data_IF_722891405890
#
_entry.id   IF_722891405890
#
_cell.length_a   1.000
_cell.length_b   1.000
_cell.length_c   1.000
_cell.angle_alpha   90.00
_cell.angle_beta   90.00
_cell.angle_gamma   90.00
#
_symmetry.space_group_name_H-M   'P 1'
#
loop_
_entity.id
_entity.type
_entity.pdbx_description
1 polymer ?
#
# COMPACT_ATOMS: atom_id res chain seq x y z
N UNK A 1 5.26 -4.33 -21.00
CA UNK A 1 5.44 -3.29 -20.33
C UNK A 1 6.46 -3.37 -19.10
N UNK A 2 6.06 -4.57 -18.53
CA UNK A 2 7.15 -4.48 -17.28
C UNK A 2 8.35 -4.69 -17.02
N UNK A 3 9.14 -4.49 -18.33
CA UNK A 3 10.57 -5.01 -18.71
C UNK A 3 11.12 -3.35 -18.05
N UNK A 4 10.16 -2.29 -18.62
CA UNK A 4 10.44 -0.95 -18.97
C UNK A 4 10.71 -0.52 -17.10
N UNK A 5 9.92 -0.57 -16.23
CA UNK A 5 9.37 -0.49 -15.59
C UNK A 5 11.14 -0.95 -14.54
N UNK A 6 10.72 -2.25 -14.32
CA UNK A 6 12.24 -3.01 -13.57
C UNK A 6 13.53 -1.98 -13.35
N UNK A 7 13.80 -1.77 -14.90
CA UNK A 7 15.07 -0.69 -15.28
C UNK A 7 15.09 0.20 -14.56
N UNK A 8 14.17 1.01 -14.40
CA UNK A 8 14.03 2.36 -13.67
C UNK A 8 13.86 2.55 -12.74
N UNK A 9 13.32 1.31 -11.88
CA UNK A 9 13.18 1.11 -10.47
C UNK A 9 14.60 1.73 -9.74
N UNK A 10 15.45 1.05 -10.88
CA UNK A 10 16.60 0.53 -10.52
C UNK A 10 17.59 2.09 -10.32
N UNK A 11 16.87 2.51 -10.78
CA UNK A 11 17.50 4.10 -10.67
C UNK A 11 17.48 5.02 -9.18
N UNK A 12 16.03 4.61 -8.71
CA UNK A 12 15.89 5.26 -6.85
C UNK A 12 16.69 4.30 -6.27
N UNK A 13 17.28 4.95 -5.32
CA UNK A 13 18.63 5.07 -4.59
C UNK A 13 17.75 3.88 -3.42
N UNK A 14 16.59 4.19 -3.27
CA UNK A 14 15.99 3.31 -2.16
C UNK A 14 13.89 4.27 -2.65
N UNK A 15 13.13 3.03 -1.91
CA UNK A 15 11.65 3.24 -2.15
C UNK A 15 11.15 2.60 -0.76
N UNK A 16 10.32 3.42 -0.18
CA UNK A 16 9.50 2.70 0.56
C UNK A 16 7.75 3.18 0.55
N UNK A 17 7.33 2.16 1.00
CA UNK A 17 5.72 2.33 0.58
C UNK A 17 4.69 2.36 1.93
N UNK A 18 4.33 3.18 1.83
CA UNK A 18 3.80 3.35 3.72
C UNK A 18 1.68 3.38 3.05
N UNK A 19 0.96 2.03 4.12
CA UNK A 19 -0.38 2.16 3.80
C UNK A 19 -0.89 3.24 4.75
N UNK A 20 -2.08 3.68 4.50
CA UNK A 20 -2.78 4.15 5.55
C UNK A 20 -3.44 3.29 6.56
N UNK A 21 -3.54 3.67 8.08
CA UNK A 21 -4.33 2.96 8.73
C UNK A 21 -5.79 3.57 9.19
N UNK A 22 -6.70 2.93 10.02
CA UNK A 22 -8.00 3.81 10.08
C UNK A 22 -7.68 4.81 11.41
N UNK A 23 -7.04 4.90 12.50
CA UNK A 23 -6.35 5.79 12.87
C UNK A 23 -5.74 6.90 12.66
N UNK A 24 -5.23 6.95 11.14
CA UNK A 24 -4.81 7.69 10.79
C UNK A 24 -3.29 8.01 10.48
N UNK A 25 -2.71 6.86 10.98
CA UNK A 25 -1.53 7.00 10.95
C UNK A 25 -1.15 5.57 9.69
N UNK A 26 0.27 5.99 9.17
CA UNK A 26 0.54 4.83 7.98
C UNK A 26 1.59 4.34 8.55
N UNK A 27 1.49 2.68 8.19
CA UNK A 27 2.19 1.50 8.49
C UNK A 27 3.19 0.89 7.17
N UNK A 28 4.32 0.74 7.23
CA UNK A 28 5.43 0.29 6.55
C UNK A 28 4.84 -0.95 5.81
N UNK A 29 4.14 -1.24 4.65
CA UNK A 29 4.24 -1.98 3.86
C UNK A 29 5.01 -2.83 2.76
N UNK A 30 6.29 -1.84 2.38
CA UNK A 30 7.19 -3.05 1.88
C UNK A 30 8.51 -1.38 1.69
N UNK A 31 9.79 -1.88 1.61
CA UNK A 31 11.01 -1.30 1.58
C UNK A 31 12.31 -2.24 0.68
N UNK A 32 12.66 -0.70 0.25
CA UNK A 32 13.36 -1.46 -0.37
C UNK A 32 14.62 -0.36 -1.22
N UNK A 33 16.20 -1.56 -0.97
CA UNK A 33 17.26 -0.64 -1.22
C UNK A 33 17.80 -0.16 0.21
N UNK A 34 17.00 0.24 0.98
CA UNK A 34 17.14 0.15 2.56
C UNK A 34 16.47 -1.17 3.61
N UNK A 35 17.75 -0.87 4.52
CA UNK A 35 17.71 -2.00 5.62
C UNK A 35 16.20 -1.80 6.60
N UNK A 36 15.93 -2.83 6.91
CA UNK A 36 14.48 -2.90 8.30
C UNK A 36 15.28 -2.27 9.19
N UNK A 37 14.48 -1.59 9.87
CA UNK A 37 15.17 -0.84 11.31
C UNK A 37 16.13 0.39 11.01
N UNK A 38 16.40 0.82 9.56
CA UNK A 38 16.56 2.26 9.61
C UNK A 38 15.84 3.55 10.09
N UNK A 39 16.37 4.87 10.65
CA UNK A 39 15.45 5.46 11.17
C UNK A 39 14.10 6.26 10.28
N UNK A 40 14.81 6.12 8.67
CA UNK A 40 14.66 6.65 7.33
C UNK A 40 13.20 5.92 7.53
N UNK A 41 12.68 4.42 7.40
CA UNK A 41 12.37 3.19 7.42
C UNK A 41 11.21 2.96 8.64
N UNK A 42 11.13 3.74 9.63
CA UNK A 42 9.96 3.57 10.80
C UNK A 42 8.93 2.11 10.12
N UNK A 43 8.70 1.20 11.11
CA UNK A 43 7.67 0.47 10.79
C UNK A 43 6.41 1.08 10.90
N UNK A 44 6.02 2.43 11.70
CA UNK A 44 4.73 3.60 11.66
C UNK A 44 4.82 4.77 11.82
N UNK A 45 4.43 5.25 10.84
CA UNK A 45 4.31 6.98 11.03
C UNK A 45 3.06 7.54 11.50
N UNK A 46 3.42 8.27 12.80
CA UNK A 46 2.39 8.79 13.06
C UNK A 46 1.50 9.85 12.42
N UNK A 47 0.07 9.84 12.92
CA UNK A 47 -0.66 10.85 12.33
C UNK A 47 -0.37 12.40 12.56
N UNK A 48 -0.38 12.96 11.38
CA UNK A 48 -0.08 14.55 11.80
C UNK A 48 1.41 14.80 11.59
N UNK A 49 1.62 15.29 10.64
CA UNK A 49 2.82 15.31 9.62
C UNK A 49 4.20 16.98 9.99
N UNK A 50 4.27 16.70 11.02
CA UNK A 50 5.27 17.07 11.25
C UNK A 50 6.66 16.77 12.10
N UNK A 51 6.62 16.15 12.80
CA UNK A 51 7.71 15.20 13.79
C UNK A 51 7.89 13.94 13.51
N UNK A 52 7.54 13.44 11.70
CA UNK A 52 7.80 12.29 11.58
C UNK A 52 9.59 12.23 10.50
N UNK A 53 9.37 11.17 10.03
CA UNK A 53 10.36 11.16 8.96
C UNK A 53 10.21 11.31 7.60
N UNK A 54 8.87 11.09 7.34
CA UNK A 54 8.17 11.32 6.32
C UNK A 54 6.80 12.15 6.47
N UNK A 55 6.25 13.14 5.55
CA UNK A 55 4.82 14.01 5.35
C UNK A 55 3.66 12.89 5.28
N UNK A 56 2.92 12.58 6.21
CA UNK A 56 1.77 11.84 6.30
C UNK A 56 0.79 12.69 5.17
N UNK A 57 0.37 13.86 6.18
CA UNK A 57 -0.64 14.52 5.91
C UNK A 57 -1.01 15.28 4.33
N UNK A 58 0.12 15.59 3.57
CA UNK A 58 0.00 15.80 2.02
C UNK A 58 -0.59 14.63 1.72
N UNK A 59 0.04 13.28 1.14
CA UNK A 59 -0.53 12.33 0.99
C UNK A 59 -2.11 11.96 0.93
N UNK A 60 -2.08 11.95 2.36
CA UNK A 60 -3.73 11.39 2.89
C UNK A 60 -4.52 12.39 2.14
N UNK A 61 -4.06 13.62 1.54
CA UNK A 61 -4.95 14.60 0.72
C UNK A 61 -4.88 14.49 -0.62
N UNK A 62 -4.11 13.55 -0.90
CA UNK A 62 -4.08 13.03 -2.45
C UNK A 62 -2.58 14.02 -3.19
N UNK A 63 -2.07 14.49 -2.30
CA UNK A 63 -0.93 15.89 -2.72
C UNK A 63 0.57 15.02 -3.12
N UNK A 64 0.97 15.57 -3.95
CA UNK A 64 2.85 14.77 -3.38
C UNK A 64 3.47 15.70 -2.56
N UNK A 65 4.49 15.62 -2.32
CA UNK A 65 5.61 16.04 -1.79
C UNK A 65 7.07 16.24 -1.83
N UNK A 66 7.38 17.28 -1.93
CA UNK A 66 9.12 16.79 -2.00
C UNK A 66 9.65 17.25 -0.90
N UNK A 67 10.57 16.20 -0.12
CA UNK A 67 11.61 16.47 1.00
C UNK A 67 12.50 16.62 0.71
N UNK A 68 13.02 17.32 1.52
CA UNK A 68 15.03 17.64 2.09
C UNK A 68 15.11 16.27 2.55
N UNK A 69 16.37 15.90 2.75
CA UNK A 69 16.93 14.81 3.45
C UNK A 69 18.38 15.23 3.86
N UNK A 70 17.93 16.45 5.04
CA UNK A 70 19.40 17.06 5.49
C UNK A 70 19.16 16.81 7.05
N UNK A 71 17.99 16.54 7.59
CA UNK A 71 17.78 15.76 8.70
C UNK A 71 18.30 14.60 9.82
N UNK A 72 18.59 14.79 10.86
CA UNK A 72 20.07 13.74 11.19
C UNK A 72 19.61 12.52 11.24
N UNK A 73 18.26 11.93 10.86
CA UNK A 73 17.46 10.65 10.77
C UNK A 73 18.17 10.36 9.38
N UNK A 74 17.84 11.15 8.60
CA UNK A 74 18.65 10.55 7.02
C UNK A 74 20.16 10.03 7.03
N UNK A 75 20.68 9.87 7.84
CA UNK A 75 22.21 9.60 8.28
C UNK A 75 22.39 8.37 7.49
N UNK A 76 23.62 8.31 6.68
CA UNK A 76 23.74 6.92 6.15
C UNK A 76 22.48 6.48 5.29
N UNK A 77 22.03 7.05 4.44
CA UNK A 77 21.06 6.60 3.36
C UNK A 77 21.40 5.50 2.46
N UNK A 78 21.01 4.77 1.72
CA UNK A 78 21.60 3.53 0.93
C UNK A 78 21.89 4.92 -0.39
N UNK A 79 22.99 4.83 -1.08
CA UNK A 79 23.16 4.98 -2.39
C UNK A 79 22.50 4.50 -3.37
N UNK A 80 22.30 3.50 -3.50
CA UNK A 80 21.72 1.97 -4.29
C UNK A 80 23.03 1.61 -5.65
N UNK A 81 22.75 2.54 -6.64
CA UNK A 81 23.63 2.13 -7.95
C UNK A 81 24.42 3.42 -8.23
N UNK A 82 24.46 4.53 -7.01
CA UNK A 82 25.06 5.85 -7.22
C UNK A 82 26.33 6.05 -5.95
N UNK A 83 27.40 6.52 -6.37
CA UNK A 83 28.48 6.69 -5.44
C UNK A 83 28.03 7.99 -4.59
N UNK A 84 26.69 8.62 -3.92
CA UNK A 84 26.64 9.14 -3.12
C UNK A 84 24.82 9.31 -2.74
N UNK A 85 24.78 9.30 -1.71
CA UNK A 85 23.04 9.36 -1.05
C UNK A 85 22.62 10.09 -1.60
N UNK A 86 20.84 10.11 -1.86
CA UNK A 86 20.01 10.94 -2.09
C UNK A 86 19.75 12.15 -1.23
N UNK A 87 19.80 13.22 -2.41
CA UNK A 87 19.93 14.58 -0.77
C UNK A 87 18.15 15.08 -0.85
N UNK A 88 17.20 14.43 -1.64
CA UNK A 88 15.92 14.59 -1.80
C UNK A 88 15.10 13.16 -2.04
N UNK A 89 13.94 13.12 -1.19
CA UNK A 89 12.64 12.49 -1.53
C UNK A 89 11.84 12.59 -1.90
N UNK A 90 10.87 12.57 -3.32
CA UNK A 90 9.67 12.78 -3.70
C UNK A 90 8.39 11.27 -2.53
N UNK A 91 7.55 12.60 -1.99
CA UNK A 91 6.26 11.38 -1.62
C UNK A 91 5.12 11.63 -2.52
N UNK A 92 4.46 10.32 -2.57
CA UNK A 92 3.30 10.76 -3.62
C UNK A 92 2.21 9.67 -3.32
N UNK A 93 1.16 10.16 -3.39
CA UNK A 93 -0.36 8.96 -2.74
C UNK A 93 -0.50 8.20 -3.79
N UNK A 94 -1.14 7.03 -3.30
CA UNK A 94 -1.39 5.48 -3.77
C UNK A 94 -2.95 6.00 -4.35
N UNK A 95 -3.39 6.77 -4.82
CA UNK A 95 -4.77 6.91 -4.97
C UNK A 95 -5.38 6.02 -5.53
N UNK A 96 -6.70 5.99 -4.63
CA UNK A 96 -7.81 5.28 -4.70
C UNK A 96 -9.04 5.46 -5.71
N UNK A 97 -9.31 4.84 -6.21
CA UNK A 97 -10.67 5.23 -7.37
C UNK A 97 -12.08 5.73 -6.20
N UNK A 98 -12.37 6.82 -6.51
CA UNK A 98 -13.01 7.36 -5.69
C UNK A 98 -13.42 7.14 -4.22
N UNK A 99 -12.28 7.38 -3.80
CA UNK A 99 -12.08 7.13 -2.00
C UNK A 99 -10.59 7.74 -1.46
N UNK A 100 -10.35 7.60 -0.27
CA UNK A 100 -8.90 8.31 0.28
C UNK A 100 -7.94 7.33 -0.29
N UNK A 101 -7.02 7.78 -0.21
CA UNK A 101 -5.38 7.20 -1.54
C UNK A 101 -5.46 5.93 0.03
N UNK A 102 -4.80 5.02 -0.99
CA UNK A 102 -4.63 4.00 -0.29
C UNK A 102 -3.09 3.91 1.06
N UNK A 103 -2.47 5.03 0.50
CA UNK A 103 -0.97 5.60 1.29
C UNK A 103 -0.43 5.61 0.41
N UNK A 104 1.20 5.80 0.45
CA UNK A 104 1.88 6.85 -0.49
C UNK A 104 3.03 5.85 -0.62
N UNK A 105 4.02 6.51 -1.30
CA UNK A 105 5.62 5.82 -1.85
C UNK A 105 6.13 7.02 -1.89
N UNK A 106 7.25 6.57 -1.22
CA UNK A 106 8.56 7.81 -0.36
C UNK A 106 9.46 7.30 -1.61
N UNK A 107 10.13 7.86 -2.49
CA UNK A 107 10.85 7.29 -3.50
C UNK A 107 12.64 8.55 -3.16
N UNK A 108 13.54 8.02 -2.71
CA UNK A 108 14.72 8.51 -3.07
C UNK A 108 14.81 8.81 -4.18
N UNK A 109 15.60 10.12 -4.50
CA UNK A 109 15.70 10.64 -5.78
C UNK A 109 17.23 10.78 -5.89
N UNK A 110 18.01 10.40 -7.09
CA UNK A 110 19.13 10.66 -8.12
C UNK A 110 19.76 11.32 -7.88
N UNK A 111 20.55 12.06 -7.44
CA UNK A 111 20.93 13.59 -7.26
C UNK A 111 21.91 13.83 -8.54
N UNK A 112 22.15 13.15 -9.49
CA UNK A 112 22.98 13.02 -10.44
C UNK A 112 21.84 13.70 -11.92
N UNK A 113 20.55 13.41 -11.43
CA UNK A 113 19.10 13.53 -12.06
C UNK A 113 18.58 15.09 -11.33
N UNK A 114 18.46 15.81 -11.99
CA UNK A 114 17.38 16.80 -11.56
C UNK A 114 16.21 16.39 -11.56
N UNK A 115 14.98 16.90 -10.57
CA UNK A 115 13.83 16.24 -10.23
C UNK A 115 13.56 17.45 -11.37
N UNK A 116 13.02 16.74 -12.85
CA UNK A 116 12.22 17.22 -13.93
C UNK A 116 10.88 16.89 -14.06
N UNK A 117 9.63 17.52 -14.86
CA UNK A 117 8.12 17.02 -14.67
C UNK A 117 8.25 15.25 -15.60
N UNK A 118 9.53 15.29 -16.26
CA UNK A 118 9.29 13.71 -16.87
C UNK A 118 9.72 12.75 -15.87
N UNK A 119 10.73 13.40 -14.62
CA UNK A 119 11.12 12.20 -13.86
C UNK A 119 9.98 11.89 -12.54
N UNK A 120 9.38 13.14 -11.90
CA UNK A 120 7.74 13.06 -11.07
C UNK A 120 7.47 12.20 -12.00
N UNK A 121 7.03 12.52 -13.42
CA UNK A 121 5.96 11.58 -14.27
C UNK A 121 6.06 10.25 -14.08
N UNK A 122 6.93 9.83 -14.13
CA UNK A 122 7.96 8.65 -14.16
C UNK A 122 7.62 7.88 -12.30
N UNK A 123 7.85 8.32 -11.51
CA UNK A 123 7.59 8.23 -9.85
C UNK A 123 6.29 7.99 -10.17
N UNK A 124 5.10 8.80 -10.32
CA UNK A 124 3.84 9.01 -10.19
C UNK A 124 3.01 7.66 -10.69
N UNK A 125 3.62 7.45 -12.47
CA UNK A 125 3.45 6.30 -12.77
C UNK A 125 3.80 5.20 -12.15
N UNK A 126 5.01 4.99 -11.30
CA UNK A 126 5.00 3.53 -10.10
C UNK A 126 4.47 3.70 -9.18
N UNK A 127 3.49 4.36 -8.33
CA UNK A 127 2.92 5.05 -7.54
C UNK A 127 1.50 4.58 -7.93
N UNK A 128 1.33 4.74 -9.43
CA UNK A 128 -0.01 4.36 -9.70
C UNK A 128 -0.38 2.87 -10.37
N UNK A 129 1.11 2.11 -10.59
CA UNK A 129 0.77 1.30 -11.00
C UNK A 129 1.16 0.36 -9.35
N UNK A 130 1.18 0.56 -8.35
CA UNK A 130 1.61 0.02 -6.59
C UNK A 130 -0.13 0.01 -6.30
N UNK A 131 -0.60 1.44 -6.78
CA UNK A 131 -2.06 1.59 -6.08
C UNK A 131 -3.21 0.34 -6.87
N UNK A 132 -2.93 0.24 -8.12
CA UNK A 132 -3.25 -0.60 -8.82
C UNK A 132 -3.27 -2.21 -8.37
N UNK A 133 -1.68 -2.13 -8.31
CA UNK A 133 -1.89 -3.71 -7.89
C UNK A 133 -2.52 -3.96 -6.35
N UNK A 134 -2.41 -3.14 -5.53
CA UNK A 134 -3.56 -2.76 -4.32
C UNK A 134 -4.97 -3.15 -4.73
N UNK A 135 -5.32 -1.92 -5.28
CA UNK A 135 -6.63 -2.56 -5.71
C UNK A 135 -7.31 -3.81 -5.91
N UNK A 136 -6.36 -4.70 -6.70
CA UNK A 136 -6.44 -6.13 -7.55
C UNK A 136 -6.60 -6.81 -5.92
N UNK A 137 -5.39 -7.03 -5.14
CA UNK A 137 -5.18 -7.80 -4.55
C UNK A 137 -7.04 -7.73 -3.51
N UNK A 138 -7.02 -6.22 -3.03
CA UNK A 138 -8.41 -6.21 -2.23
C UNK A 138 -9.59 -6.69 -2.95
N UNK A 139 -9.69 -6.19 -4.02
CA UNK A 139 -10.88 -6.84 -4.94
C UNK A 139 -10.84 -8.47 -5.23
N UNK A 140 -9.74 -9.18 -5.23
CA UNK A 140 -10.08 -10.61 -5.13
C UNK A 140 -10.04 -11.23 -3.87
N UNK A 141 -9.58 -10.56 -2.82
CA UNK A 141 -9.83 -11.07 -1.24
C UNK A 141 -11.26 -11.11 -0.68
N UNK A 142 -12.01 -9.48 -1.13
CA UNK A 142 -13.51 -9.43 -1.36
C UNK A 142 -14.17 -10.32 -2.18
N UNK A 143 -13.71 -10.51 -3.55
CA UNK A 143 -14.67 -11.76 -4.22
C UNK A 143 -14.23 -13.21 -3.56
N UNK A 144 -13.44 -13.28 -3.08
CA UNK A 144 -13.02 -14.94 -1.97
C UNK A 144 -14.22 -14.61 -0.89
N UNK A 145 -14.19 -13.53 0.37
CA UNK A 145 -14.91 -13.86 1.17
C UNK A 145 -16.46 -14.21 0.86
N UNK A 146 -16.94 -12.92 -0.40
CA UNK A 146 -18.27 -12.96 -0.29
C UNK A 146 -18.71 -14.89 -1.36
N UNK A 147 -17.67 -15.13 -2.13
CA UNK A 147 -18.00 -16.62 -2.37
C UNK A 147 -17.84 -17.78 -1.17
N UNK A 148 -17.07 -17.34 0.34
CA UNK A 148 -16.82 -18.08 0.82
C UNK A 148 -18.36 -17.78 2.11
N UNK A 149 -18.77 -16.90 2.21
CA UNK A 149 -20.23 -16.51 2.92
C UNK A 149 -21.16 -16.95 1.79
N UNK A 150 -21.58 -16.79 0.76
CA UNK A 150 -22.74 -17.62 0.08
C UNK A 150 -22.56 -18.75 -0.12
N UNK A 151 -21.32 -19.78 -0.17
CA UNK A 151 -21.07 -21.14 0.59
C UNK A 151 -21.32 -21.62 1.91
N UNK A 152 -21.51 -20.23 3.04
CA UNK A 152 -22.23 -21.01 4.03
C UNK A 152 -23.23 -20.76 3.95
N UNK A 153 -24.02 -19.68 3.60
CA UNK A 153 -25.14 -19.21 3.58
C UNK A 153 -25.67 -20.78 2.65
N UNK A 154 -25.47 -21.57 1.62
CA UNK A 154 -25.98 -22.13 1.00
C UNK A 154 -26.38 -23.49 2.01
N UNK A 155 -25.04 -24.05 2.58
CA UNK A 155 -24.60 -24.88 3.86
C UNK A 155 -26.45 -24.79 4.61
N UNK A 156 -25.80 -23.83 4.89
CA UNK A 156 -27.25 -23.53 5.71
C UNK A 156 -28.49 -23.54 6.05
N UNK A 157 -28.91 -23.21 4.75
CA UNK A 157 -29.99 -22.88 3.72
C UNK A 157 -30.10 -24.87 3.44
N UNK A 158 -29.41 -25.84 3.17
CA UNK A 158 -29.24 -27.33 2.74
C UNK A 158 -29.89 -27.79 3.82
N UNK A 159 -29.11 -27.62 4.88
CA UNK A 159 -29.22 -28.57 6.24
C UNK A 159 -30.75 -28.14 6.68
N UNK A 160 -31.20 -26.32 6.30
CA UNK A 160 -32.21 -26.12 7.19
C UNK A 160 -33.57 -26.71 6.79
N UNK A 161 -33.35 -26.95 5.10
CA UNK A 161 -34.25 -27.69 4.56
C UNK A 161 -34.60 -29.42 4.34
N UNK A 162 -33.47 -29.80 5.01
CA UNK A 162 -32.97 -31.73 5.13
C UNK A 162 -33.97 -31.73 6.22
N UNK A 163 -33.83 -31.00 7.39
CA UNK A 163 -33.97 -31.57 8.34
C UNK A 163 -35.77 -31.09 8.39
N UNK A 164 -36.55 -30.28 8.29
CA UNK A 164 -37.55 -29.88 7.99
C UNK A 164 -38.26 -31.10 7.42
N UNK A 165 -37.86 -31.48 6.19
CA UNK A 165 -38.53 -32.56 5.16
C UNK A 165 -38.34 -33.87 5.54
N UNK A 166 -37.57 -34.14 7.13
CA UNK A 166 -38.14 -35.17 7.84
C UNK A 166 -38.41 -35.15 8.61
N UNK A 167 -39.11 -34.00 9.36
CA UNK A 167 -40.24 -33.96 10.70
C UNK A 167 -41.54 -33.90 9.91
N UNK A 168 -41.58 -33.68 8.71
CA UNK A 168 -43.40 -34.06 7.79
C UNK A 168 -43.36 -35.13 7.67
N UNK A 169 -42.63 -36.49 7.61
CA UNK A 169 -42.81 -37.68 6.98
C UNK A 169 -43.13 -38.60 7.91
N UNK A 170 -43.02 -38.61 9.29
CA UNK A 170 -43.79 -39.20 9.81
C UNK A 170 -44.68 -38.89 10.66
N UNK A 171 -45.67 -39.20 9.80
CA UNK A 171 -46.96 -39.54 10.79
C UNK A 171 -47.06 -40.72 11.78
N UNK A 172 -46.92 -40.29 12.98
CA UNK A 172 -47.17 -41.57 14.11
C UNK A 172 -48.37 -41.12 14.48
N UNK A 173 -48.70 -42.26 13.96
CA UNK A 173 -50.40 -43.13 14.57
C UNK A 173 -49.86 -42.84 16.00
N UNK A 174 -50.83 -42.28 16.83
CA UNK A 174 -50.71 -42.46 18.02
C UNK A 174 -51.98 -42.84 18.43
N UNK A 175 -51.56 -44.99 18.85
CA UNK A 175 -52.37 -45.78 19.51
C UNK A 175 -52.57 -45.10 20.62
#
# INVERSE_FOLDING_TARGET
SGRQLSGNLADLPFTLTYLFEDDGSARLANAAGIGAGHPAAPAKLPTGGAEGAWPVAAPALGESALVPLDAELFTELPTGRWPAPPTQALVVPLLQQGGSPYGFLVAGLNQHRPLDDAYRGFVELVAGHIAAGIASARSYRAQQQRAEELAELDRAKTAFFSNISHEFRTPLTLI
#
